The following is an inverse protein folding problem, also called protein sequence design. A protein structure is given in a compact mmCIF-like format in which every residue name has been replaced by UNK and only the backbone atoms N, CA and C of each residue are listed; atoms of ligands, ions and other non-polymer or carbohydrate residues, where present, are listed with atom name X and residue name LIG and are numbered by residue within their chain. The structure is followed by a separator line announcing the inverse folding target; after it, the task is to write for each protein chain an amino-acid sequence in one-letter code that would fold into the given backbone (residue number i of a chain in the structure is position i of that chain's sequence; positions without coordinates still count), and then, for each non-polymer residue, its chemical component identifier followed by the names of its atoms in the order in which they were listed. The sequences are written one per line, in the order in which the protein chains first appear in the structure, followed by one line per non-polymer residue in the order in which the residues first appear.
data_IF_017179162019
#
_entry.id   IF_017179162019
#
_cell.length_a   1.000
_cell.length_b   1.000
_cell.length_c   1.000
_cell.angle_alpha   90.00
_cell.angle_beta   90.00
_cell.angle_gamma   90.00
#
_symmetry.space_group_name_H-M   'P 1'
#
loop_
_entity.id
_entity.type
_entity.pdbx_description
1 polymer ?
#
# COMPACT_ATOMS: atom_id res chain seq x y z
N UNK A 1 14.95 3.22 -44.65
CA UNK A 1 14.74 4.53 -44.24
C UNK A 1 14.27 5.76 -45.01
N UNK A 2 12.81 6.01 -45.55
CA UNK A 2 12.41 7.25 -45.90
C UNK A 2 13.17 8.21 -45.18
N UNK A 3 13.71 9.42 -45.62
CA UNK A 3 13.51 10.96 -45.16
C UNK A 3 12.93 11.75 -45.09
N UNK A 4 12.24 11.74 -44.10
CA UNK A 4 10.93 12.59 -43.60
C UNK A 4 10.94 13.89 -43.41
N UNK A 5 9.78 14.70 -44.36
CA UNK A 5 10.37 16.66 -44.21
C UNK A 5 10.12 16.57 -42.47
N UNK A 6 10.07 18.01 -42.16
CA UNK A 6 10.11 18.65 -40.79
C UNK A 6 8.27 18.87 -40.78
N UNK A 7 7.88 18.67 -42.13
CA UNK A 7 6.42 18.84 -42.02
C UNK A 7 5.59 17.36 -41.53
N UNK A 8 6.40 16.63 -42.06
CA UNK A 8 5.99 15.25 -42.16
C UNK A 8 6.23 15.11 -40.63
N UNK A 9 6.89 15.54 -40.44
CA UNK A 9 7.50 15.01 -39.13
C UNK A 9 6.56 15.60 -37.55
N UNK A 10 5.85 16.40 -37.72
CA UNK A 10 4.89 17.29 -37.12
C UNK A 10 3.81 16.97 -37.11
N UNK A 11 3.25 16.39 -38.35
CA UNK A 11 1.77 15.61 -38.79
C UNK A 11 2.12 14.82 -37.12
N UNK A 12 0.36 14.56 -36.45
CA UNK A 12 -0.05 14.07 -35.23
C UNK A 12 -0.22 12.21 -35.63
N UNK A 13 0.20 11.47 -34.97
CA UNK A 13 0.06 9.83 -35.35
C UNK A 13 -1.20 9.50 -35.27
N UNK A 14 -2.39 9.39 -36.19
CA UNK A 14 -3.85 9.12 -36.09
C UNK A 14 -4.40 8.29 -34.71
N UNK A 15 -3.21 7.07 -34.70
CA UNK A 15 -3.72 6.19 -33.17
C UNK A 15 -3.68 7.04 -32.20
N UNK A 16 -3.26 8.16 -32.05
CA UNK A 16 -3.11 8.79 -30.68
C UNK A 16 -4.06 9.62 -30.44
N UNK A 17 -4.72 10.01 -31.70
CA UNK A 17 -6.15 10.46 -31.53
C UNK A 17 -7.47 9.97 -31.15
N UNK A 18 -7.10 9.18 -31.09
CA UNK A 18 -8.26 7.44 -31.00
C UNK A 18 -8.60 7.83 -29.08
N UNK A 19 -7.54 7.97 -28.34
CA UNK A 19 -7.81 7.95 -27.01
C UNK A 19 -8.26 9.25 -26.67
N UNK A 20 -9.70 8.84 -26.37
CA UNK A 20 -10.37 10.31 -25.41
C UNK A 20 -10.23 9.65 -24.03
N UNK A 21 -11.16 10.97 -23.21
CA UNK A 21 -10.88 10.62 -21.55
C UNK A 21 -12.54 9.39 -21.20
N UNK A 22 -12.85 9.36 -22.75
CA UNK A 22 -13.80 7.69 -22.38
C UNK A 22 -13.22 6.77 -22.85
N UNK A 23 -11.48 6.64 -22.80
CA UNK A 23 -10.85 5.27 -23.50
C UNK A 23 -10.81 5.30 -24.90
N UNK A 24 -10.13 4.24 -25.21
CA UNK A 24 -10.16 4.37 -26.91
C UNK A 24 -11.46 4.29 -27.28
N UNK A 25 -11.62 4.93 -28.42
CA UNK A 25 -12.76 4.95 -29.34
C UNK A 25 -12.50 4.64 -30.79
N UNK A 26 -13.60 3.74 -31.22
CA UNK A 26 -13.23 3.25 -32.67
C UNK A 26 -14.28 4.43 -33.48
N UNK A 27 -15.12 5.40 -33.21
CA UNK A 27 -15.83 6.00 -34.08
C UNK A 27 -15.66 7.72 -33.92
N UNK A 28 -14.83 8.08 -32.57
CA UNK A 28 -14.31 9.46 -32.40
C UNK A 28 -13.32 9.80 -32.58
N UNK A 29 -12.45 10.54 -33.14
CA UNK A 29 -11.21 10.88 -33.47
C UNK A 29 -10.99 12.71 -32.77
N UNK A 30 -10.35 12.61 -32.15
CA UNK A 30 -9.87 13.98 -31.37
C UNK A 30 -8.72 14.62 -32.24
N UNK A 31 -9.02 15.77 -32.52
CA UNK A 31 -8.21 16.63 -33.03
C UNK A 31 -6.79 16.74 -33.01
N UNK A 32 -5.31 16.90 -33.61
CA UNK A 32 -4.20 17.24 -33.16
C UNK A 32 -3.78 17.77 -32.07
N UNK A 33 -4.92 18.63 -31.76
CA UNK A 33 -4.43 19.72 -30.94
C UNK A 33 -5.24 19.51 -29.42
N UNK A 34 -5.92 19.19 -29.59
CA UNK A 34 -7.25 17.94 -28.64
C UNK A 34 -6.25 16.69 -28.25
N UNK A 35 -5.54 16.00 -28.72
CA UNK A 35 -5.23 14.72 -28.77
C UNK A 35 -3.91 15.25 -27.49
N UNK A 36 -3.34 16.52 -28.16
CA UNK A 36 -2.33 16.61 -27.36
C UNK A 36 -2.13 17.63 -26.48
N UNK A 37 -3.39 18.29 -26.32
CA UNK A 37 -4.01 18.66 -24.55
C UNK A 37 -4.13 17.46 -23.93
N UNK A 38 -5.05 16.61 -24.13
CA UNK A 38 -5.35 15.51 -23.23
C UNK A 38 -4.02 14.64 -23.05
N UNK A 39 -3.16 14.41 -23.75
CA UNK A 39 -2.31 13.41 -23.68
C UNK A 39 -1.18 14.43 -22.28
N UNK A 40 -1.17 15.97 -22.76
CA UNK A 40 -0.24 16.50 -21.82
C UNK A 40 -1.34 16.57 -20.32
N UNK A 41 -2.33 16.85 -20.23
CA UNK A 41 -3.20 17.17 -18.60
C UNK A 41 -3.08 15.44 -18.20
N UNK A 42 -3.21 14.17 -18.68
CA UNK A 42 -2.73 13.09 -18.11
C UNK A 42 -1.73 12.92 -17.25
N UNK A 43 -0.57 13.87 -17.64
CA UNK A 43 0.65 13.95 -16.78
C UNK A 43 0.54 15.12 -16.23
N UNK A 44 0.13 16.55 -16.62
CA UNK A 44 1.02 17.83 -15.71
C UNK A 44 0.48 17.23 -14.19
N UNK A 45 -0.16 16.42 -13.98
CA UNK A 45 -0.67 16.19 -12.25
C UNK A 45 0.44 15.28 -11.57
N UNK A 46 1.44 14.77 -12.46
CA UNK A 46 2.22 13.59 -11.67
C UNK A 46 3.27 14.45 -10.92
N UNK A 47 3.69 14.81 -10.04
CA UNK A 47 4.17 15.45 -9.69
C UNK A 47 5.11 14.86 -8.62
N UNK A 48 6.26 15.11 -8.47
CA UNK A 48 7.18 14.75 -6.94
C UNK A 48 7.70 15.75 -6.48
N UNK A 49 7.66 15.60 -5.10
CA UNK A 49 7.50 16.63 -3.99
C UNK A 49 9.22 16.97 -4.18
N UNK A 50 9.10 18.40 -3.59
CA UNK A 50 10.60 19.13 -3.47
C UNK A 50 11.75 18.09 -3.37
N UNK A 51 11.98 17.86 -2.09
CA UNK A 51 12.76 16.76 -1.19
C UNK A 51 13.49 15.59 -2.46
N UNK A 52 12.93 15.65 -3.52
CA UNK A 52 13.74 14.46 -4.01
C UNK A 52 14.54 15.10 -5.14
N UNK A 53 15.91 14.50 -5.14
CA UNK A 53 17.10 14.81 -5.90
C UNK A 53 16.88 14.99 -7.18
N UNK A 54 18.04 16.08 -7.74
CA UNK A 54 17.60 16.75 -9.12
C UNK A 54 17.98 16.00 -10.19
N UNK A 55 18.62 14.67 -9.72
CA UNK A 55 19.01 13.80 -11.05
C UNK A 55 17.51 12.98 -10.95
N UNK A 56 16.82 12.15 -10.34
CA UNK A 56 15.87 11.30 -9.81
C UNK A 56 14.67 12.49 -10.84
N UNK A 57 14.70 13.69 -10.20
CA UNK A 57 13.53 14.95 -10.53
C UNK A 57 13.86 14.93 -12.21
N UNK A 58 14.69 15.28 -12.87
CA UNK A 58 15.36 15.41 -14.22
C UNK A 58 15.07 13.97 -15.04
N UNK A 59 14.84 12.90 -14.59
CA UNK A 59 14.81 11.68 -14.82
C UNK A 59 13.44 11.60 -15.75
N UNK A 60 12.46 11.95 -14.30
CA UNK A 60 11.05 11.67 -14.28
C UNK A 60 10.84 12.80 -15.27
N UNK A 61 10.89 14.31 -14.94
CA UNK A 61 10.36 15.53 -15.57
C UNK A 61 10.73 15.22 -17.71
N UNK A 62 11.77 14.44 -17.63
CA UNK A 62 12.25 14.39 -18.87
C UNK A 62 11.04 13.09 -19.41
N UNK A 63 10.78 12.27 -18.70
CA UNK A 63 9.90 11.12 -19.56
C UNK A 63 8.59 11.89 -19.58
N UNK A 64 7.91 12.82 -18.71
CA UNK A 64 6.85 13.39 -18.63
C UNK A 64 6.44 14.53 -20.37
N UNK A 65 8.19 15.19 -20.40
CA UNK A 65 8.51 15.84 -21.34
C UNK A 65 8.22 15.04 -23.09
N UNK A 66 8.81 14.01 -22.68
CA UNK A 66 8.78 13.01 -23.96
C UNK A 66 7.63 12.33 -24.32
N UNK A 67 6.48 11.73 -23.31
CA UNK A 67 5.20 11.51 -23.16
C UNK A 67 4.56 12.43 -24.37
N UNK A 68 4.90 13.72 -23.58
CA UNK A 68 3.92 14.78 -24.58
C UNK A 68 4.23 14.72 -25.97
N UNK A 69 5.39 14.49 -26.70
CA UNK A 69 5.59 14.15 -27.93
C UNK A 69 5.20 12.79 -28.69
N UNK A 70 4.37 11.31 -28.00
CA UNK A 70 3.90 10.47 -28.11
C UNK A 70 3.06 10.80 -29.23
N UNK A 71 2.38 12.21 -29.16
CA UNK A 71 1.13 12.06 -29.90
C UNK A 71 1.75 12.59 -31.63
N UNK A 72 2.55 12.37 -31.71
CA UNK A 72 3.99 12.66 -33.00
C UNK A 72 3.94 11.54 -33.46
N UNK A 73 4.43 10.70 -32.47
CA UNK A 73 4.60 9.59 -32.79
C UNK A 73 4.36 8.02 -31.92
N UNK A 74 3.61 7.53 -31.98
CA UNK A 74 3.23 6.49 -31.39
C UNK A 74 3.85 5.67 -30.54
N UNK A 75 5.04 5.36 -31.02
CA UNK A 75 5.80 4.27 -30.31
C UNK A 75 6.91 4.87 -29.16
N UNK A 76 6.96 6.08 -29.09
CA UNK A 76 7.70 7.24 -28.42
C UNK A 76 6.88 6.51 -26.63
N UNK A 77 5.63 6.15 -26.64
CA UNK A 77 4.51 5.74 -25.38
C UNK A 77 5.22 4.35 -24.83
N UNK A 78 6.06 3.82 -25.83
CA UNK A 78 6.45 2.73 -25.23
C UNK A 78 7.74 2.79 -24.71
N UNK A 79 8.47 3.26 -25.74
CA UNK A 79 10.05 4.04 -25.25
C UNK A 79 9.82 4.89 -24.19
N UNK A 80 8.73 5.66 -23.75
CA UNK A 80 8.81 6.10 -22.04
C UNK A 80 8.19 5.10 -21.33
N UNK A 81 7.51 4.71 -21.74
CA UNK A 81 6.99 3.18 -20.34
C UNK A 81 8.53 2.08 -19.92
N UNK A 82 9.22 1.94 -20.98
CA UNK A 82 10.23 0.82 -20.64
C UNK A 82 11.49 1.85 -20.13
N UNK A 83 11.49 3.09 -20.41
CA UNK A 83 12.48 3.84 -19.72
C UNK A 83 11.71 4.49 -18.27
N UNK A 84 10.12 4.30 -18.49
CA UNK A 84 10.32 4.66 -17.00
C UNK A 84 10.55 3.41 -15.81
N UNK A 85 10.56 1.80 -16.25
CA UNK A 85 10.94 1.02 -15.34
C UNK A 85 12.33 1.56 -15.20
N UNK A 86 12.90 1.57 -15.88
CA UNK A 86 14.82 2.08 -15.72
C UNK A 86 15.15 3.11 -14.43
N UNK A 87 14.26 4.26 -14.64
CA UNK A 87 14.17 5.37 -13.73
C UNK A 87 14.11 4.74 -12.04
N UNK A 88 13.21 3.47 -12.60
CA UNK A 88 13.32 2.67 -10.52
C UNK A 88 14.07 2.90 -10.11
N UNK A 89 15.37 2.46 -10.88
CA UNK A 89 16.49 1.80 -10.23
C UNK A 89 17.36 3.26 -9.79
N UNK A 90 17.24 4.08 -10.59
CA UNK A 90 18.03 5.38 -10.66
C UNK A 90 17.42 5.99 -9.71
N UNK A 91 16.17 6.27 -8.67
CA UNK A 91 15.57 6.55 -8.29
C UNK A 91 15.87 5.79 -6.75
N UNK A 92 15.77 4.71 -6.75
CA UNK A 92 16.48 3.84 -5.52
C UNK A 92 18.38 4.24 -5.15
N UNK A 93 18.72 4.22 -6.55
CA UNK A 93 20.37 4.58 -6.03
C UNK A 93 20.75 6.11 -5.84
N UNK A 94 20.09 7.34 -5.61
CA UNK A 94 19.77 8.27 -5.31
C UNK A 94 19.75 8.11 -3.94
N UNK A 95 18.23 7.38 -3.58
CA UNK A 95 17.96 7.55 -2.79
C UNK A 95 18.30 7.00 -1.55
N UNK A 96 19.94 6.01 -1.52
CA UNK A 96 20.27 4.78 -1.01
C UNK A 96 21.74 5.65 -0.92
N UNK A 97 22.16 6.35 -1.84
CA UNK A 97 23.56 7.04 -1.44
C UNK A 97 22.97 8.38 -0.21
N UNK A 98 22.16 9.08 -0.64
CA UNK A 98 21.62 10.15 0.36
C UNK A 98 21.24 9.46 1.55
N UNK A 99 20.38 8.15 1.66
CA UNK A 99 19.79 7.39 3.10
C UNK A 99 21.42 7.29 3.88
N UNK A 100 22.21 6.80 2.95
CA UNK A 100 23.86 6.57 3.64
C UNK A 100 24.90 7.52 4.47
N UNK A 101 24.61 9.27 3.82
CA UNK A 101 25.63 10.66 3.87
C UNK A 101 26.64 10.18 3.48
N UNK A 102 27.28 9.37 2.71
CA UNK A 102 28.34 9.55 2.16
C UNK A 102 29.23 8.33 2.28
N UNK A 103 28.76 7.16 3.27
CA UNK A 103 29.46 6.13 4.04
C UNK A 103 28.44 4.78 4.20
N UNK A 104 28.30 3.69 3.21
CA UNK A 104 28.23 2.29 3.16
C UNK A 104 28.57 1.37 4.28
N UNK A 105 28.27 1.12 5.54
CA UNK A 105 28.66 -0.71 5.94
C UNK A 105 28.30 -1.59 5.90
N UNK A 106 28.64 -2.27 5.67
CA UNK A 106 29.24 -4.08 4.86
C UNK A 106 28.89 -4.39 6.37
N UNK A 107 28.57 -5.41 6.93
CA UNK A 107 29.04 -6.35 7.98
C UNK A 107 29.32 -8.10 7.20
N UNK A 108 30.86 -8.45 7.79
CA UNK A 108 30.84 -9.79 7.35
C UNK A 108 30.13 -10.97 8.48
N UNK A 109 29.27 -11.69 7.91
CA UNK A 109 28.15 -12.53 7.96
C UNK A 109 29.07 -13.43 9.54
N UNK A 110 30.53 -14.47 8.93
CA UNK A 110 31.42 -15.35 9.53
C UNK A 110 31.51 -14.71 11.06
N UNK A 111 32.35 -13.39 11.41
CA UNK A 111 33.13 -12.47 12.30
C UNK A 111 32.35 -11.69 12.75
N UNK A 112 31.13 -10.70 12.35
CA UNK A 112 30.87 -9.61 12.17
C UNK A 112 31.31 -8.38 11.82
N UNK A 113 33.23 -8.70 11.03
CA UNK A 113 33.75 -7.49 11.07
C UNK A 113 32.99 -6.43 9.77
N UNK A 114 33.17 -5.33 10.14
CA UNK A 114 32.51 -4.31 9.25
C UNK A 114 33.81 -3.79 8.84
N UNK A 115 33.28 -3.63 6.89
CA UNK A 115 33.61 -2.67 6.00
C UNK A 115 32.82 -1.53 5.76
N UNK A 116 33.82 -0.17 6.07
CA UNK A 116 32.94 1.18 5.22
C UNK A 116 33.59 1.60 3.47
N UNK A 117 32.99 1.23 3.03
CA UNK A 117 32.35 2.11 1.81
C UNK A 117 32.68 3.54 1.48
N UNK A 118 32.90 3.99 1.02
CA UNK A 118 32.78 5.24 0.27
C UNK A 118 31.77 5.52 -0.59
N UNK A 119 30.58 6.38 -0.10
CA UNK A 119 29.73 6.24 -0.90
C UNK A 119 28.64 7.64 -1.91
N UNK A 120 30.13 8.42 -2.12
CA UNK A 120 29.98 9.71 -3.05
C UNK A 120 29.49 9.23 -4.15
N UNK A 121 29.49 8.14 -4.85
CA UNK A 121 28.89 7.77 -5.83
C UNK A 121 28.55 6.21 -5.73
N UNK A 122 27.95 5.29 -6.92
CA UNK A 122 27.42 4.17 -6.92
C UNK A 122 29.01 3.12 -6.72
N UNK A 123 29.86 3.34 -7.77
CA UNK A 123 30.44 2.71 -8.15
C UNK A 123 31.21 2.47 -7.05
N UNK A 124 31.93 2.78 -6.01
CA UNK A 124 32.65 2.37 -5.13
C UNK A 124 32.11 1.25 -4.49
N UNK A 125 30.50 1.31 -4.42
CA UNK A 125 30.21 0.20 -3.88
C UNK A 125 30.07 -1.30 -4.54
N UNK A 126 29.93 -0.70 -6.04
CA UNK A 126 29.64 -1.89 -6.92
C UNK A 126 30.91 -3.00 -6.70
N UNK A 127 32.17 -2.01 -6.79
CA UNK A 127 33.41 -2.53 -6.86
C UNK A 127 33.59 -3.13 -5.21
N UNK A 128 33.38 -2.64 -4.07
CA UNK A 128 33.53 -3.28 -3.05
C UNK A 128 32.80 -5.12 -2.93
N UNK A 129 31.43 -4.85 -3.94
CA UNK A 129 30.50 -5.76 -4.25
C UNK A 129 31.06 -7.34 -4.89
N UNK A 130 32.00 -6.69 -5.60
CA UNK A 130 32.78 -7.63 -6.79
C UNK A 130 33.64 -8.30 -5.47
N UNK A 131 34.83 -7.73 -5.05
CA UNK A 131 35.91 -8.71 -3.81
C UNK A 131 35.00 -9.58 -3.39
N UNK A 132 35.83 -10.74 -2.74
CA UNK A 132 35.77 -11.59 -1.55
C UNK A 132 35.06 -11.75 -0.70
N UNK A 133 35.18 -10.31 0.04
CA UNK A 133 34.90 -9.60 1.10
C UNK A 133 33.52 -9.41 0.92
N UNK A 134 33.26 -8.30 -0.22
CA UNK A 134 31.67 -8.13 -0.14
C UNK A 134 30.56 -9.00 -0.64
N UNK A 135 31.01 -10.13 -1.14
CA UNK A 135 30.35 -11.57 -1.68
C UNK A 135 30.41 -12.20 -0.42
N UNK A 136 30.65 -12.03 0.49
CA UNK A 136 30.49 -12.78 2.59
C UNK A 136 29.86 -11.41 3.34
N UNK A 137 29.53 -10.67 2.79
CA UNK A 137 28.77 -9.57 3.72
C UNK A 137 27.56 -8.93 3.18
N UNK A 138 26.59 -8.40 4.19
CA UNK A 138 25.30 -7.96 4.46
C UNK A 138 25.67 -6.60 4.64
N UNK A 139 24.62 -5.15 4.13
CA UNK A 139 24.56 -4.44 4.07
C UNK A 139 23.77 -4.08 5.20
N UNK A 140 24.22 -3.14 6.55
CA UNK A 140 23.68 -2.67 7.09
C UNK A 140 22.49 -1.50 7.00
N UNK A 141 21.40 -1.85 8.07
CA UNK A 141 20.50 -0.72 7.71
C UNK A 141 20.31 0.19 8.63
N UNK A 142 20.41 1.18 8.11
CA UNK A 142 20.85 2.36 9.21
C UNK A 142 21.51 2.35 10.23
N UNK A 143 21.45 2.86 11.41
CA UNK A 143 21.94 2.72 12.51
C UNK A 143 21.96 1.92 13.31
N UNK A 144 21.19 0.96 13.14
CA UNK A 144 20.48 -0.65 13.84
C UNK A 144 21.29 -1.59 13.45
N UNK A 145 21.80 -3.02 14.63
CA UNK A 145 22.13 -4.65 14.28
C UNK A 145 21.59 -4.68 13.24
N UNK A 146 20.28 -4.28 12.41
CA UNK A 146 20.17 -4.85 11.27
C UNK A 146 20.59 -4.82 9.98
N UNK A 147 20.65 -6.20 9.38
CA UNK A 147 21.31 -6.30 7.99
C UNK A 147 20.57 -6.85 7.39
N UNK A 148 21.07 -7.05 5.76
CA UNK A 148 20.13 -7.41 4.30
C UNK A 148 21.19 -7.87 3.49
N UNK A 149 20.79 -8.60 3.09
CA UNK A 149 21.40 -9.06 1.92
C UNK A 149 21.51 -8.16 0.41
N UNK A 150 22.42 -7.59 0.42
CA UNK A 150 22.79 -6.58 -1.27
C UNK A 150 23.45 -7.34 -1.85
N UNK A 151 23.25 -6.86 -3.55
CA UNK A 151 24.20 -7.40 -4.59
C UNK A 151 24.26 -6.27 -5.24
N UNK A 152 23.84 -5.00 -4.86
CA UNK A 152 23.86 -3.81 -5.81
C UNK A 152 22.95 -3.32 -6.52
N UNK A 153 22.31 -4.52 -6.91
CA UNK A 153 20.95 -4.43 -8.46
C UNK A 153 20.40 -4.19 -7.85
N UNK A 154 19.13 -4.14 -8.34
CA UNK A 154 17.60 -3.58 -8.31
C UNK A 154 17.25 -4.25 -7.03
N UNK A 155 17.50 -5.55 -7.20
CA UNK A 155 16.49 -6.64 -6.21
C UNK A 155 17.35 -6.47 -4.49
N UNK A 156 18.48 -6.05 -4.78
CA UNK A 156 19.37 -5.80 -3.48
C UNK A 156 18.99 -4.14 -2.87
N UNK A 157 18.52 -3.20 -3.62
CA UNK A 157 17.96 -2.30 -3.63
C UNK A 157 16.55 -1.82 -2.88
N UNK A 158 15.81 -2.76 -3.78
CA UNK A 158 14.49 -2.88 -2.92
C UNK A 158 14.28 -3.76 -1.72
N UNK A 159 15.25 -4.71 -1.75
CA UNK A 159 15.29 -5.49 0.03
C UNK A 159 15.67 -4.09 0.78
N UNK A 160 16.97 -3.01 0.75
CA UNK A 160 17.22 -2.25 1.62
C UNK A 160 15.99 -1.48 1.92
N UNK A 161 15.59 -0.52 0.84
CA UNK A 161 14.63 0.16 0.98
C UNK A 161 13.10 -0.45 1.75
N UNK A 162 13.23 -1.57 1.65
CA UNK A 162 11.91 -2.44 2.63
C UNK A 162 12.67 -2.58 4.28
N UNK A 163 13.43 -2.83 4.25
CA UNK A 163 14.37 -3.03 5.32
C UNK A 163 14.31 -1.49 5.85
N UNK A 164 14.78 -0.79 5.04
CA UNK A 164 15.29 0.41 5.99
C UNK A 164 13.76 1.16 6.21
N UNK A 165 12.65 0.76 5.69
CA UNK A 165 11.11 1.30 6.22
C UNK A 165 11.06 2.24 4.74
N UNK A 166 11.55 2.77 3.99
CA UNK A 166 11.23 3.54 3.12
C UNK A 166 9.78 3.03 1.61
N UNK A 167 9.40 1.58 1.64
CA UNK A 167 8.60 0.88 0.93
C UNK A 167 8.04 0.17 1.88
N UNK A 168 6.38 0.62 1.86
CA UNK A 168 4.99 0.41 2.84
C UNK A 168 4.24 -0.86 2.07
N UNK A 169 3.34 -1.19 2.74
CA UNK A 169 2.06 -2.28 2.00
C UNK A 169 3.00 -3.68 1.29
N UNK A 170 1.80 -4.67 2.15
CA UNK A 170 2.25 -5.85 1.78
C UNK A 170 1.76 -6.78 0.26
N UNK A 171 0.51 -5.93 -0.51
CA UNK A 171 0.58 -6.25 -1.75
C UNK A 171 1.12 -5.71 -2.79
N UNK A 172 1.61 -4.19 -2.25
CA UNK A 172 2.86 -3.84 -3.04
C UNK A 172 4.06 -4.88 -3.04
N UNK A 173 4.81 -5.83 -2.24
CA UNK A 173 5.64 -6.14 -2.72
C UNK A 173 4.95 -7.35 -3.79
N UNK A 174 3.80 -7.42 -4.25
CA UNK A 174 3.91 -8.63 -5.66
C UNK A 174 4.04 -7.44 -6.43
N UNK A 175 3.86 -6.18 -6.90
CA UNK A 175 4.05 -5.02 -7.69
C UNK A 175 5.47 -4.63 -8.07
N UNK A 176 6.19 -4.76 -6.64
CA UNK A 176 7.46 -4.61 -6.47
C UNK A 176 8.31 -5.81 -7.34
N UNK A 177 7.73 -6.95 -6.98
CA UNK A 177 8.16 -8.04 -7.69
C UNK A 177 7.95 -8.05 -9.70
N UNK A 178 6.74 -7.41 -9.55
CA UNK A 178 6.59 -7.39 -11.26
C UNK A 178 7.14 -6.49 -11.82
N UNK A 179 7.48 -5.11 -11.16
CA UNK A 179 8.40 -4.35 -11.92
C UNK A 179 9.42 -5.01 -12.20
N UNK A 180 9.91 -5.57 -11.39
CA UNK A 180 11.37 -5.94 -11.42
C UNK A 180 11.87 -6.93 -12.42
N UNK A 181 11.04 -7.96 -12.89
CA UNK A 181 10.59 -8.68 -13.95
C UNK A 181 10.58 -7.95 -15.21
N UNK A 182 9.56 -7.10 -15.34
CA UNK A 182 9.46 -6.00 -16.61
C UNK A 182 10.88 -5.61 -16.89
N UNK A 183 11.23 -4.71 -15.64
CA UNK A 183 12.79 -3.96 -15.87
C UNK A 183 13.86 -4.90 -16.40
N UNK A 184 14.20 -6.19 -16.52
CA UNK A 184 14.94 -7.12 -16.31
C UNK A 184 14.19 -7.40 -18.03
N UNK A 185 13.17 -7.66 -18.85
CA UNK A 185 12.90 -7.82 -19.65
C UNK A 185 13.12 -6.39 -20.66
N UNK A 186 12.87 -5.32 -20.12
CA UNK A 186 13.62 -4.17 -21.08
C UNK A 186 14.89 -3.98 -21.06
N UNK A 187 15.54 -4.76 -20.18
CA UNK A 187 16.88 -4.62 -20.48
C UNK A 187 17.62 -5.61 -21.22
N UNK A 188 16.44 -6.79 -21.91
CA UNK A 188 17.17 -7.78 -22.57
C UNK A 188 15.86 -8.49 -23.18
N UNK A 189 15.50 -7.30 -24.03
CA UNK A 189 14.36 -7.49 -24.90
C UNK A 189 14.33 -8.89 -25.81
N UNK A 190 13.27 -9.69 -25.70
CA UNK A 190 13.06 -11.26 -26.68
C UNK A 190 12.16 -10.52 -27.84
N UNK A 191 11.29 -9.83 -27.85
CA UNK A 191 10.84 -9.32 -28.87
C UNK A 191 10.02 -7.43 -28.89
N UNK A 192 9.58 -7.40 -30.46
CA UNK A 192 8.97 -6.04 -30.40
C UNK A 192 7.60 -6.21 -29.00
N UNK A 193 7.56 -4.95 -28.32
CA UNK A 193 6.14 -5.22 -28.06
C UNK A 193 5.44 -2.85 -28.35
N UNK A 194 4.59 -3.53 -28.13
CA UNK A 194 3.60 -1.53 -28.79
C UNK A 194 2.34 -1.53 -27.12
N UNK A 195 2.53 -0.40 -26.59
CA UNK A 195 1.49 -0.04 -25.34
C UNK A 195 0.93 1.05 -25.63
N UNK A 196 0.02 1.16 -24.47
CA UNK A 196 -1.12 2.04 -24.90
C UNK A 196 -0.29 3.33 -24.15
N UNK A 197 -1.03 4.45 -24.89
CA UNK A 197 -0.57 5.78 -24.16
C UNK A 197 -1.08 5.68 -22.29
N UNK A 198 -2.36 4.91 -22.27
CA UNK A 198 -3.27 4.95 -20.98
C UNK A 198 -1.96 4.25 -20.24
N UNK A 199 -2.04 3.04 -20.20
CA UNK A 199 -1.04 2.24 -19.64
C UNK A 199 0.57 2.91 -19.34
N UNK A 200 0.89 3.53 -20.19
CA UNK A 200 2.06 4.15 -20.46
C UNK A 200 1.73 5.51 -19.21
N UNK A 201 0.79 6.14 -19.13
CA UNK A 201 0.48 6.93 -17.96
C UNK A 201 0.72 6.35 -16.46
N UNK A 202 -0.05 5.13 -16.75
CA UNK A 202 -0.45 4.37 -15.51
C UNK A 202 1.08 4.08 -14.58
N UNK A 203 2.12 3.73 -15.45
CA UNK A 203 3.17 3.44 -15.41
C UNK A 203 4.23 4.34 -14.88
N UNK A 204 3.92 5.94 -15.78
CA UNK A 204 4.42 7.45 -15.20
C UNK A 204 3.87 7.89 -13.85
N UNK A 205 2.63 7.29 -13.33
CA UNK A 205 1.56 7.64 -12.00
C UNK A 205 2.42 6.33 -11.25
N UNK A 206 2.54 5.19 -11.71
CA UNK A 206 2.45 4.92 -10.46
C UNK A 206 4.57 4.89 -10.03
N UNK A 207 5.28 5.51 -11.22
CA UNK A 207 6.75 5.65 -10.66
C UNK A 207 7.28 7.14 -9.78
N UNK A 208 5.88 8.10 -9.86
CA UNK A 208 5.56 8.92 -9.38
C UNK A 208 5.50 8.45 -7.72
N UNK A 209 4.63 7.50 -7.51
CA UNK A 209 4.37 7.21 -6.29
C UNK A 209 5.36 6.42 -5.36
N UNK A 210 6.15 5.51 -6.56
CA UNK A 210 7.15 4.81 -5.85
C UNK A 210 8.22 6.32 -5.73
N UNK A 211 8.67 7.12 -6.58
CA UNK A 211 9.85 7.95 -5.70
C UNK A 211 8.69 8.94 -4.95
N UNK A 212 8.04 9.37 -4.64
CA UNK A 212 7.46 10.33 -3.13
C UNK A 212 7.72 9.30 -2.10
N UNK A 213 6.97 7.92 -2.45
CA UNK A 213 7.34 6.98 -0.97
C UNK A 213 8.57 6.98 -0.46
N UNK A 214 9.48 6.79 -1.20
CA UNK A 214 11.21 6.58 -1.36
C UNK A 214 11.93 7.48 -0.41
N UNK A 215 10.93 8.93 -0.54
CA UNK A 215 11.69 10.23 0.35
C UNK A 215 10.59 10.72 0.97
N UNK A 216 9.57 9.51 1.74
CA UNK A 216 8.53 9.35 2.74
C UNK A 216 7.16 10.13 2.61
N UNK A 217 7.17 10.29 1.48
CA UNK A 217 5.93 11.11 1.10
C UNK A 217 4.75 10.26 0.05
N UNK A 218 3.83 9.61 0.55
CA UNK A 218 2.43 8.99 0.15
C UNK A 218 1.46 9.71 -0.31
N UNK A 219 1.12 8.84 -1.63
CA UNK A 219 0.70 9.89 -2.47
C UNK A 219 -1.18 10.09 -2.22
N UNK A 220 -1.38 11.22 -1.98
CA UNK A 220 -3.00 11.28 -2.11
C UNK A 220 -3.51 10.86 -3.12
N UNK A 221 -4.66 9.69 -2.53
CA UNK A 221 -5.37 9.36 -4.23
C UNK A 221 -4.81 8.03 -4.65
N UNK A 222 -2.88 7.33 -4.27
CA UNK A 222 -2.09 6.87 -5.01
C UNK A 222 -2.36 5.81 -4.94
N UNK A 223 -2.50 4.65 -5.76
CA UNK A 223 -3.24 2.93 -5.99
C UNK A 223 -1.94 2.10 -5.12
N UNK A 224 -0.47 2.70 -5.47
CA UNK A 224 0.65 1.73 -4.72
C UNK A 224 1.03 1.93 -3.33
N UNK A 225 1.05 3.22 -3.15
CA UNK A 225 1.92 4.06 -1.99
C UNK A 225 0.55 5.19 -2.01
N UNK A 226 -0.51 4.95 -1.33
CA UNK A 226 -1.27 5.46 -0.91
C UNK A 226 -1.61 6.12 0.64
N UNK A 227 -1.50 7.89 0.72
CA UNK A 227 -1.87 8.54 2.14
C UNK A 227 -2.32 7.91 2.78
N UNK A 228 -2.41 8.09 4.02
CA UNK A 228 -3.63 8.42 4.75
C UNK A 228 -4.86 7.78 4.34
N UNK A 229 -6.21 7.02 4.82
CA UNK A 229 -7.03 7.21 4.26
C UNK A 229 -8.14 8.12 5.34
N UNK A 230 -8.68 9.43 4.89
CA UNK A 230 -9.86 10.09 4.98
C UNK A 230 -10.96 9.25 5.63
N UNK A 231 -10.92 9.48 7.24
CA UNK A 231 -12.16 8.84 7.80
C UNK A 231 -13.56 9.83 7.81
N UNK A 232 -14.26 9.83 7.50
CA UNK A 232 -15.79 10.47 8.13
C UNK A 232 -16.42 10.08 9.48
N UNK A 233 -17.19 10.45 10.15
CA UNK A 233 -18.17 10.04 11.27
C UNK A 233 -18.94 9.52 10.27
N UNK A 234 -19.50 8.56 10.34
CA UNK A 234 -20.49 7.66 9.45
C UNK A 234 -21.39 7.05 10.84
N UNK A 235 -23.14 6.93 10.26
CA UNK A 235 -24.23 6.36 10.68
C UNK A 235 -24.32 4.82 10.03
N UNK A 236 -24.41 3.81 10.84
CA UNK A 236 -24.42 2.70 9.87
C UNK A 236 -25.80 2.14 10.88
N UNK A 237 -27.13 1.93 10.40
CA UNK A 237 -28.16 1.80 11.10
C UNK A 237 -28.94 0.34 10.08
N UNK A 238 -29.63 -0.04 10.91
CA UNK A 238 -30.63 -1.63 10.21
C UNK A 238 -31.86 -1.53 11.11
N UNK A 239 -32.75 -2.22 10.43
CA UNK A 239 -33.93 -3.04 10.90
C UNK A 239 -33.80 -4.32 10.94
N UNK A 240 -34.81 -4.48 11.82
CA UNK A 240 -35.13 -5.90 12.47
C UNK A 240 -35.11 -6.95 11.06
N UNK A 241 -35.81 -5.84 9.77
CA UNK A 241 -35.96 -7.40 8.73
C UNK A 241 -34.30 -7.06 7.91
N UNK A 242 -33.13 -6.63 8.64
CA UNK A 242 -31.97 -6.67 7.94
C UNK A 242 -31.40 -5.97 6.98
N UNK A 243 -32.58 -4.64 6.72
CA UNK A 243 -32.32 -3.98 5.83
C UNK A 243 -31.43 -3.05 6.32
N UNK A 244 -30.07 -2.16 5.67
CA UNK A 244 -29.13 -1.51 6.36
C UNK A 244 -29.31 -0.32 5.38
N UNK A 245 -29.03 1.02 6.19
CA UNK A 245 -28.32 2.04 5.31
C UNK A 245 -26.87 2.84 6.15
N UNK A 246 -26.67 3.82 5.41
CA UNK A 246 -25.39 4.49 5.78
C UNK A 246 -24.99 5.58 5.37
N UNK A 247 -24.79 6.49 6.01
CA UNK A 247 -25.00 7.97 6.14
C UNK A 247 -23.90 8.45 6.67
N UNK A 248 -23.30 9.96 6.84
CA UNK A 248 -23.18 10.55 7.60
C UNK A 248 -23.45 11.23 8.44
N UNK A 249 -23.14 11.25 9.75
CA UNK A 249 -23.53 11.37 11.10
C UNK A 249 -24.36 12.99 11.19
N UNK A 250 -23.70 14.18 10.20
CA UNK A 250 -24.08 15.51 10.49
C UNK A 250 -25.66 15.10 9.69
N UNK A 251 -25.89 14.38 9.53
CA UNK A 251 -27.76 14.16 8.72
C UNK A 251 -28.61 13.80 10.07
N UNK A 252 -27.48 13.61 11.08
CA UNK A 252 -28.57 13.01 12.29
C UNK A 252 -29.61 13.83 12.61
N UNK A 253 -29.37 15.41 12.49
CA UNK A 253 -30.33 16.80 12.99
C UNK A 253 -31.46 17.10 12.16
N UNK A 254 -31.89 16.17 11.02
CA UNK A 254 -32.96 16.27 10.50
C UNK A 254 -34.25 16.12 10.94
N UNK A 255 -34.69 15.66 12.15
CA UNK A 255 -35.59 15.05 12.53
C UNK A 255 -36.37 13.97 12.47
N UNK A 256 -36.47 13.15 13.16
CA UNK A 256 -37.09 11.78 13.38
C UNK A 256 -38.03 11.35 11.88
N UNK A 257 -37.53 10.86 11.06
CA UNK A 257 -38.74 10.23 10.02
C UNK A 257 -39.88 9.37 9.98
N UNK A 258 -40.16 9.23 9.64
CA UNK A 258 -41.81 8.06 9.73
C UNK A 258 -41.01 6.77 9.52
N UNK A 259 -41.17 6.00 10.54
CA UNK A 259 -40.30 4.45 10.41
C UNK A 259 -39.21 4.52 11.26
N UNK A 260 -38.23 5.66 11.71
CA UNK A 260 -37.06 5.72 12.48
C UNK A 260 -37.11 5.14 13.96
N UNK A 261 -37.82 5.37 14.34
CA UNK A 261 -38.07 4.54 15.59
C UNK A 261 -37.75 2.76 15.55
N UNK A 262 -38.10 2.17 14.37
CA UNK A 262 -37.80 0.46 14.50
C UNK A 262 -36.18 0.66 13.67
N UNK A 263 -35.32 1.34 13.87
CA UNK A 263 -34.14 1.37 13.44
C UNK A 263 -33.05 1.05 14.30
N UNK A 264 -31.93 0.60 14.47
CA UNK A 264 -30.84 0.35 15.14
C UNK A 264 -30.03 1.17 14.74
N UNK A 265 -28.77 1.21 15.45
CA UNK A 265 -27.93 2.35 14.61
C UNK A 265 -26.71 1.79 15.61
N UNK A 266 -25.18 2.56 14.71
CA UNK A 266 -24.29 2.47 15.41
C UNK A 266 -23.33 3.70 14.75
N UNK A 267 -22.56 4.36 15.65
CA UNK A 267 -21.61 4.87 15.05
C UNK A 267 -20.07 5.12 14.71
N UNK A 268 -19.41 5.04 13.87
CA UNK A 268 -18.42 4.82 13.33
C UNK A 268 -17.73 5.95 12.94
N UNK A 269 -16.21 5.62 12.89
CA UNK A 269 -14.91 6.75 12.01
C UNK A 269 -14.68 5.49 11.44
N UNK A 270 -14.75 6.00 9.38
CA UNK A 270 -14.46 5.19 8.65
C UNK A 270 -14.50 5.75 7.70
N UNK A 271 -13.75 5.10 6.47
CA UNK A 271 -14.12 5.57 4.58
C UNK A 271 -15.70 5.43 4.32
N UNK A 272 -16.43 7.01 4.29
CA UNK A 272 -17.39 6.64 3.59
C UNK A 272 -17.20 8.19 2.84
N UNK A 273 -17.60 8.47 1.51
CA UNK A 273 -17.62 9.59 0.90
C UNK A 273 -18.69 9.50 -0.10
N UNK A 274 -19.94 9.93 0.32
CA UNK A 274 -20.82 9.67 -0.93
C UNK A 274 -20.95 10.60 -1.88
N UNK A 275 -21.44 10.37 -3.12
CA UNK A 275 -22.03 10.94 -4.11
C UNK A 275 -20.05 10.41 -4.91
N UNK A 276 -19.19 9.85 -4.82
CA UNK A 276 -17.64 9.25 -5.58
C UNK A 276 -17.83 7.92 -5.32
N UNK A 277 -18.77 7.29 -5.36
CA UNK A 277 -18.95 5.91 -4.93
C UNK A 277 -17.53 5.11 -3.90
N UNK A 278 -16.53 6.14 -3.46
CA UNK A 278 -15.78 5.78 -2.66
C UNK A 278 -16.52 5.17 -0.94
N UNK A 279 -16.96 4.01 -0.78
CA UNK A 279 -18.09 3.47 0.46
C UNK A 279 -16.73 2.31 0.58
N UNK A 280 -16.49 2.17 1.28
CA UNK A 280 -16.04 0.63 2.22
C UNK A 280 -17.19 -0.28 2.34
N UNK A 281 -16.91 -1.00 1.03
CA UNK A 281 -18.56 -1.61 1.56
C UNK A 281 -18.05 -3.49 2.54
N UNK A 282 -17.52 -3.15 3.24
CA UNK A 282 -17.09 -3.48 4.91
C UNK A 282 -18.21 -3.37 6.10
N UNK A 283 -18.55 -1.65 5.58
CA UNK A 283 -19.00 -0.67 6.69
C UNK A 283 -20.75 -0.93 6.89
N UNK A 284 -21.16 -1.88 5.65
CA UNK A 284 -22.62 -2.48 6.12
C UNK A 284 -23.06 -4.07 6.94
N UNK A 285 -20.94 -4.60 6.88
CA UNK A 285 -21.41 -5.61 8.14
C UNK A 285 -20.31 -5.62 8.81
N UNK A 286 -19.87 -4.03 9.20
CA UNK A 286 -19.41 -3.56 10.96
C UNK A 286 -19.38 -4.98 11.77
N UNK A 287 -18.46 -5.08 12.55
CA UNK A 287 -18.57 -5.72 13.58
C UNK A 287 -17.44 -5.46 14.45
N UNK A 288 -17.64 -4.65 15.81
CA UNK A 288 -16.91 -4.48 17.15
C UNK A 288 -15.70 -5.52 17.27
N UNK A 289 -15.70 -6.88 17.19
CA UNK A 289 -15.17 -7.77 17.27
C UNK A 289 -13.73 -7.80 16.72
N UNK A 290 -14.06 -7.92 14.99
CA UNK A 290 -13.55 -8.41 13.72
C UNK A 290 -13.36 -7.70 12.80
N UNK A 291 -12.53 -7.55 12.49
CA UNK A 291 -12.10 -6.65 11.32
C UNK A 291 -12.38 -7.13 10.03
N UNK A 292 -13.79 -6.63 9.46
CA UNK A 292 -14.21 -6.73 8.25
C UNK A 292 -14.22 -5.51 7.13
N UNK A 293 -13.37 -4.55 7.59
CA UNK A 293 -13.51 -3.45 6.21
C UNK A 293 -11.93 -3.60 5.49
N UNK A 294 -11.98 -3.04 4.77
CA UNK A 294 -10.97 -3.01 3.95
C UNK A 294 -9.94 -1.52 4.53
N UNK A 295 -10.42 -1.03 5.26
CA UNK A 295 -9.54 0.57 5.60
C UNK A 295 -10.01 0.31 7.05
N UNK A 296 -9.54 0.84 8.11
CA UNK A 296 -9.36 0.93 9.40
C UNK A 296 -10.29 1.68 9.91
N UNK A 297 -11.14 1.35 10.84
CA UNK A 297 -13.09 1.99 10.87
C UNK A 297 -12.74 1.56 12.74
N UNK A 298 -13.33 2.81 13.45
CA UNK A 298 -13.12 2.56 15.10
C UNK A 298 -14.84 2.58 15.32
N UNK A 299 -15.07 1.98 16.13
CA UNK A 299 -16.37 1.94 16.52
C UNK A 299 -16.70 2.93 18.00
N UNK A 300 -17.43 4.22 17.45
CA UNK A 300 -17.58 5.39 18.60
C UNK A 300 -19.09 5.55 19.84
N UNK A 301 -20.13 4.46 19.54
CA UNK A 301 -21.16 4.57 19.83
C UNK A 301 -21.96 3.41 19.41
N UNK A 302 -22.96 2.87 20.29
CA UNK A 302 -24.02 2.10 19.92
C UNK A 302 -24.35 0.93 20.70
N UNK A 303 -24.92 -0.45 20.14
CA UNK A 303 -26.19 -0.11 19.65
C UNK A 303 -26.99 0.71 20.29
N UNK A 304 -27.50 1.75 19.40
CA UNK A 304 -28.89 2.78 20.35
C UNK A 304 -30.09 3.11 18.86
N UNK A 305 -31.01 3.54 19.47
CA UNK A 305 -31.81 4.98 18.97
C UNK A 305 -31.16 5.60 18.12
N UNK A 306 -31.77 6.42 16.40
CA UNK A 306 -31.42 7.32 16.03
C UNK A 306 -31.34 8.55 16.56
N UNK A 307 -32.46 9.09 17.34
CA UNK A 307 -32.68 9.98 18.47
C UNK A 307 -31.40 9.87 19.66
N UNK A 308 -31.05 8.38 20.06
CA UNK A 308 -30.07 8.58 21.50
C UNK A 308 -28.68 8.97 20.59
N UNK A 309 -28.85 8.07 19.24
CA UNK A 309 -27.41 8.54 18.36
C UNK A 309 -27.28 9.96 17.49
N UNK A 310 -28.29 10.82 18.10
CA UNK A 310 -28.42 12.05 17.53
C UNK A 310 -28.09 12.74 18.95
N UNK A 311 -28.46 12.66 20.20
CA UNK A 311 -28.42 13.21 21.33
C UNK A 311 -26.72 13.01 21.58
N UNK A 312 -25.99 11.46 21.08
CA UNK A 312 -24.65 10.95 21.58
C UNK A 312 -23.95 12.27 20.38
N UNK A 313 -24.31 12.06 19.16
CA UNK A 313 -23.22 12.81 18.28
C UNK A 313 -23.42 14.61 18.69
N UNK A 314 -24.49 14.84 19.00
CA UNK A 314 -24.78 16.29 19.45
C UNK A 314 -23.29 17.23 20.56
N UNK A 315 -23.40 15.82 21.56
CA UNK A 315 -22.59 16.00 23.02
C UNK A 315 -21.22 15.72 22.71
N UNK A 316 -20.99 14.57 21.71
CA UNK A 316 -19.55 14.20 21.39
C UNK A 316 -18.45 14.87 20.88
N UNK A 317 -19.62 15.46 19.77
CA UNK A 317 -18.31 16.30 18.29
C UNK A 317 -17.86 15.39 18.10
N UNK A 318 -17.71 14.01 17.76
CA UNK A 318 -16.52 13.65 16.85
C UNK A 318 -15.94 14.05 15.64
N UNK A 319 -14.58 13.88 16.07
CA UNK A 319 -14.24 14.83 14.81
C UNK A 319 -13.70 13.26 13.47
N UNK A 320 -13.75 14.12 12.22
CA UNK A 320 -12.94 12.88 11.44
C UNK A 320 -11.04 12.68 11.31
N UNK A 321 -10.74 11.80 10.83
CA UNK A 321 -9.03 11.68 10.98
C UNK A 321 -8.85 11.22 9.76
N UNK A 322 -7.60 10.90 9.32
CA UNK A 322 -6.30 10.18 8.63
C UNK A 322 -6.19 9.02 9.33
N UNK A 323 -6.07 7.75 8.88
CA UNK A 323 -5.55 6.46 9.30
C UNK A 323 -4.75 6.28 8.27
N UNK A 324 -3.96 5.52 8.32
CA UNK A 324 -3.01 4.81 7.58
C UNK A 324 -3.29 3.34 7.91
N UNK A 325 -3.62 2.97 6.48
CA UNK A 325 -4.48 1.69 6.24
C UNK A 325 -3.45 0.12 5.84
N UNK A 326 -2.29 0.16 5.32
CA UNK A 326 -1.20 -0.71 4.84
C UNK A 326 -0.75 -0.92 5.84
N UNK A 327 0.09 -2.54 5.32
CA UNK A 327 0.69 -3.01 6.74
C UNK A 327 0.08 -2.70 8.21
N UNK A 328 -1.03 -3.53 8.10
CA UNK A 328 -2.28 -3.08 9.51
C UNK A 328 -1.53 -4.47 9.97
N UNK A 329 -1.56 -4.32 11.60
CA UNK A 329 -1.35 -5.80 12.24
C UNK A 329 -2.68 -6.54 12.47
N UNK A 330 -3.13 -7.87 12.40
CA UNK A 330 -4.29 -8.49 12.62
C UNK A 330 -3.73 -9.86 13.78
N UNK A 331 -4.91 -9.72 14.79
CA UNK A 331 -4.68 -10.82 15.73
C UNK A 331 -5.61 -11.78 15.33
N UNK A 332 -5.05 -13.06 14.73
CA UNK A 332 -6.35 -14.17 14.57
C UNK A 332 -6.16 -15.43 15.51
N UNK A 333 -7.33 -16.24 15.96
CA UNK A 333 -6.82 -17.07 17.25
C UNK A 333 -7.89 -18.45 15.95
N UNK A 334 -6.99 -19.42 16.81
CA UNK A 334 -7.29 -21.06 15.92
C UNK A 334 -7.59 -21.78 17.15
N UNK A 335 -8.91 -22.09 17.22
CA UNK A 335 -9.44 -22.68 18.67
C UNK A 335 -10.39 -24.05 18.37
N UNK A 336 -10.37 -25.16 19.10
CA UNK A 336 -11.16 -26.53 18.43
C UNK A 336 -11.60 -26.71 17.42
N UNK A 337 -10.59 -26.32 16.15
CA UNK A 337 -10.39 -26.69 15.02
C UNK A 337 -11.62 -25.59 14.06
N UNK A 338 -11.70 -24.23 14.92
CA UNK A 338 -12.42 -23.56 14.30
C UNK A 338 -11.04 -22.21 13.86
N UNK A 339 -11.51 -21.28 12.88
CA UNK A 339 -10.28 -20.70 12.54
C UNK A 339 -11.57 -18.88 13.07
N UNK A 340 -11.22 -18.24 13.63
CA UNK A 340 -11.47 -17.32 13.52
C UNK A 340 -11.45 -15.90 12.73
N UNK A 341 -11.88 -15.12 12.64
CA UNK A 341 -12.56 -13.82 11.51
C UNK A 341 -10.74 -12.89 12.40
N UNK A 342 -9.84 -12.30 11.71
CA UNK A 342 -9.06 -11.39 11.97
C UNK A 342 -9.62 -10.08 13.34
N UNK A 343 -8.21 -9.72 14.03
CA UNK A 343 -9.14 -8.83 15.15
C UNK A 343 -8.03 -7.75 15.13
N UNK A 344 -8.80 -6.32 15.89
CA UNK A 344 -7.19 -5.46 16.25
C UNK A 344 -6.93 -5.95 17.68
N UNK A 345 -5.72 -5.75 17.52
CA UNK A 345 -4.44 -5.90 18.80
C UNK A 345 -5.49 -5.47 19.76
N UNK A 346 -6.14 -4.60 19.78
CA UNK A 346 -6.27 -3.87 21.01
C UNK A 346 -8.20 -4.80 21.25
N UNK A 347 -8.67 -5.53 20.54
CA UNK A 347 -9.79 -6.01 20.77
C UNK A 347 -9.39 -7.44 21.03
N UNK A 348 -8.37 -7.79 20.60
CA UNK A 348 -7.84 -9.54 21.43
C UNK A 348 -6.76 -9.02 22.68
N UNK A 349 -6.28 -7.70 22.81
CA UNK A 349 -6.25 -7.45 24.02
C UNK A 349 -7.44 -7.62 25.20
N UNK A 350 -8.44 -6.89 24.82
CA UNK A 350 -9.83 -6.72 26.03
C UNK A 350 -10.25 -7.95 26.05
N UNK A 351 -9.90 -8.74 25.58
CA UNK A 351 -10.87 -10.76 25.57
C UNK A 351 -11.19 -10.66 27.03
N UNK A 352 -12.34 -11.36 27.32
CA UNK A 352 -12.21 -12.11 28.42
C UNK A 352 -11.40 -13.24 28.16
N UNK A 353 -11.35 -13.86 29.22
CA UNK A 353 -10.16 -15.29 29.89
C UNK A 353 -10.52 -16.21 29.10
N UNK A 354 -11.73 -16.18 29.23
CA UNK A 354 -12.58 -17.81 28.47
C UNK A 354 -12.55 -17.44 26.57
N UNK A 355 -12.43 -16.52 26.21
CA UNK A 355 -11.97 -16.11 25.07
C UNK A 355 -10.32 -16.01 24.23
N UNK A 356 -9.47 -15.98 25.49
CA UNK A 356 -7.88 -16.15 25.11
C UNK A 356 -7.71 -17.89 24.75
N UNK A 357 -8.72 -18.73 25.15
CA UNK A 357 -7.66 -20.01 24.79
C UNK A 357 -7.31 -20.11 23.22
N UNK A 358 -7.02 -20.96 22.81
CA UNK A 358 -6.58 -21.83 21.19
C UNK A 358 -4.77 -21.14 21.44
N UNK A 359 -4.55 -21.15 19.90
CA UNK A 359 -3.26 -20.77 19.04
C UNK A 359 -3.30 -19.32 19.11
N UNK A 360 -2.95 -18.48 18.61
CA UNK A 360 -2.81 -17.30 18.38
C UNK A 360 -2.10 -16.84 17.45
N UNK A 361 -2.39 -16.15 16.38
CA UNK A 361 -1.09 -15.68 14.84
C UNK A 361 -1.75 -14.04 14.86
N UNK A 362 -0.56 -13.48 15.28
CA UNK A 362 -0.31 -12.11 14.86
C UNK A 362 0.32 -11.71 13.13
N UNK A 363 -0.15 -11.57 12.27
CA UNK A 363 -0.07 -11.40 10.81
C UNK A 363 -0.27 -9.66 10.68
N UNK A 364 0.78 -9.40 9.86
CA UNK A 364 1.13 -8.09 8.93
C UNK A 364 0.36 -8.38 7.49
N UNK A 365 -0.57 -7.38 7.68
CA UNK A 365 -1.31 -7.66 6.02
C UNK A 365 -1.78 -5.83 5.91
N UNK A 366 -2.24 -5.74 4.40
CA UNK A 366 -2.92 -4.26 4.22
C UNK A 366 -4.71 -4.78 4.32
N UNK A 367 -4.88 -5.83 4.34
CA UNK A 367 -6.32 -6.41 4.72
C UNK A 367 -6.62 -7.23 5.14
N UNK A 368 -8.04 -7.48 6.14
CA UNK A 368 -7.93 -8.73 7.08
C UNK A 368 -8.37 -10.02 6.56
N UNK A 369 -8.93 -10.06 4.91
CA UNK A 369 -8.94 -11.60 4.17
C UNK A 369 -7.40 -11.74 3.59
N UNK A 370 -6.45 -10.65 4.07
CA UNK A 370 -5.30 -11.72 3.57
C UNK A 370 -4.62 -12.05 4.53
N UNK A 371 -4.81 -11.67 5.80
CA UNK A 371 -4.14 -12.02 6.71
C UNK A 371 -5.30 -13.41 7.25
N UNK A 372 -6.01 -13.65 7.04
CA UNK A 372 -6.92 -14.95 7.71
C UNK A 372 -6.98 -15.77 6.16
N UNK A 373 -6.16 -15.46 4.96
CA UNK A 373 -5.91 -16.47 4.20
C UNK A 373 -4.32 -16.96 4.76
N UNK A 374 -3.71 -16.20 4.95
CA UNK A 374 -2.16 -16.53 5.42
C UNK A 374 -2.67 -17.67 6.91
N UNK A 375 -3.05 -17.05 7.79
CA UNK A 375 -2.66 -17.78 8.83
C UNK A 375 -4.02 -19.04 8.63
N UNK A 376 -4.64 -19.41 7.58
CA UNK A 376 -5.48 -20.72 7.12
C UNK A 376 -4.28 -21.63 6.32
N UNK A 377 -3.62 -20.43 5.68
CA UNK A 377 -2.52 -21.42 4.60
C UNK A 377 -1.65 -22.44 5.75
N UNK A 378 -1.16 -21.26 7.00
CA UNK A 378 -0.02 -22.06 7.85
C UNK A 378 -0.95 -23.35 8.64
N UNK A 379 -1.99 -23.26 9.11
CA UNK A 379 -2.67 -24.43 9.28
C UNK A 379 -3.47 -25.64 8.67
N UNK A 380 -3.42 -25.10 7.53
CA UNK A 380 -3.88 -26.22 6.68
C UNK A 380 -2.56 -26.65 5.89
N UNK A 381 -1.37 -25.79 6.00
CA UNK A 381 0.05 -26.55 5.32
C UNK A 381 -0.03 -26.62 3.68
N UNK A 382 -1.02 -25.96 3.27
CA UNK A 382 -1.44 -26.08 1.63
C UNK A 382 -0.67 -25.10 0.86
N UNK A 383 0.10 -23.68 0.96
CA UNK A 383 0.42 -23.25 0.19
C UNK A 383 2.03 -22.72 0.48
N UNK A 384 2.96 -23.67 1.47
CA UNK A 384 4.08 -23.17 1.96
C UNK A 384 4.20 -21.77 2.52
N UNK A 385 2.95 -20.89 3.15
CA UNK A 385 2.84 -19.97 3.94
C UNK A 385 4.25 -20.10 5.11
N UNK A 386 4.60 -19.01 5.69
CA UNK A 386 5.87 -19.28 6.85
C UNK A 386 5.00 -18.72 8.01
N UNK A 387 5.50 -19.28 9.46
CA UNK A 387 5.11 -19.10 10.44
C UNK A 387 5.91 -17.30 10.89
N UNK A 388 6.84 -17.18 10.60
CA UNK A 388 7.53 -15.81 10.95
C UNK A 388 8.23 -14.97 9.49
N UNK A 389 8.43 -13.80 9.27
CA UNK A 389 8.82 -13.15 8.59
C UNK A 389 7.83 -13.12 7.83
N UNK A 390 8.65 -12.35 6.42
CA UNK A 390 8.03 -12.20 5.10
C UNK A 390 8.06 -13.61 4.13
N UNK A 391 6.22 -13.51 3.84
CA UNK A 391 5.36 -14.84 3.48
C UNK A 391 6.15 -14.44 2.19
N UNK A 392 7.06 -15.84 1.27
CA UNK A 392 7.19 -15.67 -0.11
C UNK A 392 6.17 -16.16 -1.02
N UNK A 393 4.74 -17.01 -0.48
CA UNK A 393 3.92 -17.03 -1.03
C UNK A 393 2.66 -15.99 -1.32
N UNK A 394 2.53 -15.07 -0.58
CA UNK A 394 1.29 -14.32 -0.05
C UNK A 394 1.24 -13.12 0.21
N UNK A 395 0.49 -11.91 0.55
CA UNK A 395 0.75 -10.57 1.02
C UNK A 395 0.69 -10.21 2.45
N UNK A 396 1.53 -11.33 2.85
CA UNK A 396 1.57 -11.01 4.60
C UNK A 396 2.73 -11.61 5.17
N UNK A 397 2.68 -10.86 6.43
CA UNK A 397 3.75 -11.45 7.15
C UNK A 397 3.24 -12.00 8.67
N UNK A 398 4.10 -13.16 8.77
CA UNK A 398 4.01 -13.44 10.04
C UNK A 398 4.84 -12.90 11.35
N UNK A 399 4.42 -12.26 12.34
CA UNK A 399 4.90 -11.78 13.18
C UNK A 399 5.53 -12.26 14.79
N UNK A 400 3.97 -13.43 14.95
CA UNK A 400 4.30 -14.25 16.44
C UNK A 400 3.38 -15.39 16.07
N UNK A 401 3.23 -16.48 16.88
CA UNK A 401 2.21 -17.73 16.86
C UNK A 401 2.81 -18.00 18.10
N UNK A 402 1.67 -18.69 19.37
CA UNK A 402 1.26 -19.51 20.50
C UNK A 402 0.11 -19.01 21.03
N UNK A 403 0.61 -19.03 22.27
CA UNK A 403 -0.41 -18.87 23.09
C UNK A 403 -0.53 -17.77 23.51
N UNK A 404 -1.76 -16.82 23.87
CA UNK A 404 -2.44 -15.50 23.89
C UNK A 404 -1.58 -14.30 24.73
N UNK A 405 -0.81 -15.06 25.91
CA UNK A 405 -0.18 -14.28 26.59
C UNK A 405 1.28 -14.01 25.89
N UNK A 406 1.88 -15.02 24.84
CA UNK A 406 2.92 -14.62 24.23
C UNK A 406 3.31 -13.89 23.06
N UNK A 407 1.55 -13.90 22.57
CA UNK A 407 1.39 -12.81 20.93
C UNK A 407 1.45 -11.58 21.33
N UNK A 408 0.13 -11.42 22.38
CA UNK A 408 -0.61 -10.27 22.40
C UNK A 408 -0.31 -9.77 23.70
N UNK A 409 0.89 -10.06 24.88
CA UNK A 409 1.27 -9.72 25.67
C UNK A 409 2.44 -8.50 25.29
N UNK A 410 2.33 -6.86 25.25
CA UNK A 410 3.73 -6.34 24.77
C UNK A 410 4.96 -6.77 25.21
N UNK A 411 4.52 -7.31 26.56
CA UNK A 411 6.14 -8.15 26.66
C UNK A 411 6.83 -9.47 25.96
N UNK A 412 6.42 -9.82 25.08
CA UNK A 412 6.51 -11.17 23.96
C UNK A 412 6.72 -10.36 22.42
N UNK A 413 6.29 -9.66 21.85
CA UNK A 413 6.01 -9.33 20.51
C UNK A 413 7.83 -8.30 20.35
N UNK A 414 8.63 -8.49 19.24
CA UNK A 414 9.54 -8.62 18.70
C UNK A 414 9.61 -6.74 18.61
N UNK A 415 11.15 -6.35 18.73
CA UNK A 415 11.13 -5.08 19.02
C UNK A 415 10.61 -4.30 17.76
N UNK A 416 10.71 -4.59 16.93
CA UNK A 416 9.99 -4.11 15.64
C UNK A 416 8.26 -3.69 15.27
N UNK A 417 7.81 -5.19 15.79
CA UNK A 417 6.14 -5.08 16.28
C UNK A 417 6.06 -4.31 17.70
N UNK A 418 6.71 -4.25 18.16
CA UNK A 418 6.52 -3.38 19.69
C UNK A 418 6.46 -1.58 19.06
N UNK A 419 7.43 -1.11 17.58
CA UNK A 419 7.64 0.61 17.23
C UNK A 419 6.00 0.33 16.61
N UNK A 420 5.46 -0.42 16.02
CA UNK A 420 4.39 -0.23 15.91
C UNK A 420 3.30 -0.23 16.56
N UNK A 421 2.96 -1.36 17.37
CA UNK A 421 1.97 -1.35 18.16
C UNK A 421 2.29 0.36 19.57
N UNK A 422 3.17 0.70 19.50
CA UNK A 422 3.40 1.99 20.07
C UNK A 422 2.23 3.07 19.78
N UNK A 423 2.35 2.91 18.36
CA UNK A 423 1.21 3.89 17.78
C UNK A 423 -0.08 3.96 18.16
N UNK A 424 -0.50 2.18 17.46
CA UNK A 424 -2.13 2.28 17.61
C UNK A 424 -2.55 2.04 19.07
N UNK A 425 -1.88 1.53 20.46
CA UNK A 425 -2.18 1.32 21.62
C UNK A 425 -3.20 2.42 22.26
N UNK A 426 -3.49 3.55 21.53
CA UNK A 426 -3.89 5.09 22.37
C UNK A 426 -5.13 5.31 22.30
N UNK A 427 -6.53 4.03 21.65
CA UNK A 427 -7.46 4.10 21.26
C UNK A 427 -7.97 2.41 21.59
N UNK A 428 -9.48 2.37 22.05
CA UNK A 428 -10.25 1.81 22.82
C UNK A 428 -10.15 0.34 23.38
N UNK A 429 -10.61 0.02 24.55
CA UNK A 429 -11.74 -0.71 24.91
C UNK A 429 -12.92 -0.62 24.86
N UNK A 430 -13.41 -1.81 24.23
CA UNK A 430 -14.95 -2.77 24.49
C UNK A 430 -15.70 -3.13 23.66
N UNK A 431 -16.13 -4.21 23.89
CA UNK A 431 -17.10 -5.24 23.41
C UNK A 431 -17.24 -6.17 22.12
N UNK A 432 -17.37 -7.31 22.17
CA UNK A 432 -17.49 -8.60 21.23
C UNK A 432 -18.72 -9.16 21.34
N UNK A 433 -19.10 -9.64 20.98
CA UNK A 433 -19.84 -10.85 19.98
C UNK A 433 -20.14 -11.44 18.53
N UNK A 434 -20.09 -12.22 17.72
CA UNK A 434 -20.21 -13.13 16.42
C UNK A 434 -19.52 -14.06 16.15
N UNK A 435 -19.54 -14.86 15.43
CA UNK A 435 -19.83 -16.35 15.37
C UNK A 435 -18.48 -16.68 14.46
N UNK A 436 -17.64 -18.22 14.57
CA UNK A 436 -16.98 -18.48 14.12
C UNK A 436 -17.04 -18.64 12.58
N UNK A 437 -16.07 -19.16 11.51
CA UNK A 437 -15.94 -19.60 10.54
C UNK A 437 -15.55 -21.15 10.56
N UNK A 438 -16.29 -22.36 10.19
CA UNK A 438 -15.80 -23.53 9.89
C UNK A 438 -15.19 -23.98 8.96
N UNK A 439 -13.70 -24.45 9.17
CA UNK A 439 -13.00 -25.09 8.18
C UNK A 439 -13.30 -26.22 8.10
N UNK A 440 -14.21 -26.57 6.64
CA UNK A 440 -14.32 -28.06 6.02
C UNK A 440 -13.02 -28.70 5.52
#
# INVERSE_FOLDING_TARGET
MEIKSLEQLREADERTQRFTPGGLSLDKILTPESAAQFQQELVAGLNLVPDVTAGTRQSFDRLRTIYAYGVLCYDIFTIVDSHALLVIEHALRDRFLEFHGGTVTFVRTSDQREFRVDATSYEPIMDFLRTSAGKKSRLRVGAGPATVQFNGMLDGLHRWARAAGLLRGQRNRGHERVTMQLRNFVAHPTSAHLLMPVDCVRTLRDLAEFINQLWGHPTPGGRLYSAPSERSIVVVAWDKQGGTQTFLAEHLGGGPQEGDDKLRCVILRGRFRPGIHEMDPGLTHFDSRFENTLFPTDYLWGPGTLADASDWYARHQPQPDEVDHLDRVFAIRYDHGQLYRPMRIDVAAGLEPEDRAGLWHLVRADHPDDALGHTRNLITGDLGCTSEGECPTCYASGLAAGPWHDVIDPGSVSPEARRQLSVDLRLSNLYARSKPVTLA
#
